data_IF_778238064697
#
_entry.id   IF_778238064697
#
_cell.length_a   1.000
_cell.length_b   1.000
_cell.length_c   1.000
_cell.angle_alpha   90.00
_cell.angle_beta   90.00
_cell.angle_gamma   90.00
#
_symmetry.space_group_name_H-M   'P 1'
#
loop_
_entity.id
_entity.type
_entity.pdbx_description
1 polymer ?
#
# COMPACT_ATOMS: atom_id res chain seq x y z
N UNK A 1 -10.16 -14.12 -15.55
CA UNK A 1 -8.65 -13.17 -15.38
C UNK A 1 -8.56 -12.04 -15.86
N UNK A 2 -9.65 -11.31 -17.02
CA UNK A 2 -10.01 -9.99 -17.01
C UNK A 2 -10.39 -8.90 -15.78
N UNK A 3 -11.00 -9.99 -14.92
CA UNK A 3 -11.52 -9.08 -13.62
C UNK A 3 -10.58 -9.34 -12.70
N UNK A 4 -9.50 -10.10 -12.36
CA UNK A 4 -8.24 -10.07 -11.85
C UNK A 4 -7.35 -8.34 -12.56
N UNK A 5 -6.83 -9.19 -13.45
CA UNK A 5 -6.06 -8.46 -14.21
C UNK A 5 -6.41 -6.77 -14.32
N UNK A 6 -7.46 -6.06 -14.06
CA UNK A 6 -7.67 -4.90 -13.97
C UNK A 6 -8.13 -4.78 -12.09
N UNK A 7 -9.05 -5.26 -11.47
CA UNK A 7 -9.72 -4.83 -10.47
C UNK A 7 -8.48 -4.71 -9.22
N UNK A 8 -7.45 -5.66 -9.07
CA UNK A 8 -6.27 -5.09 -8.52
C UNK A 8 -5.31 -4.58 -8.72
N UNK A 9 -5.13 -4.32 -9.64
CA UNK A 9 -4.07 -3.18 -10.12
C UNK A 9 -5.03 -1.71 -9.66
N UNK A 10 -6.44 -1.25 -9.98
CA UNK A 10 -6.88 -0.21 -9.72
C UNK A 10 -7.03 0.61 -7.89
N UNK A 11 -7.71 -1.64 -7.62
CA UNK A 11 -7.71 -0.93 -5.96
C UNK A 11 -6.21 -1.06 -5.28
N UNK A 12 -5.00 -1.36 -6.42
CA UNK A 12 -3.71 -0.68 -5.72
C UNK A 12 -3.42 0.42 -5.83
N UNK A 13 -4.11 1.43 -6.90
CA UNK A 13 -3.58 2.50 -7.38
C UNK A 13 -4.09 3.19 -6.34
N UNK A 14 -5.80 2.94 -6.09
CA UNK A 14 -6.64 3.53 -5.17
C UNK A 14 -5.74 4.11 -3.63
N UNK A 15 -5.59 2.59 -3.40
CA UNK A 15 -4.26 2.66 -2.16
C UNK A 15 -3.19 3.53 -1.85
N UNK A 16 -2.27 3.48 -3.22
CA UNK A 16 -1.02 4.43 -3.18
C UNK A 16 -1.67 5.92 -3.28
N UNK A 17 -2.55 6.28 -4.06
CA UNK A 17 -3.17 7.56 -3.92
C UNK A 17 -3.18 7.67 -2.39
N UNK A 18 -3.88 7.17 -1.83
CA UNK A 18 -4.63 7.42 0.21
C UNK A 18 -3.92 7.03 0.64
N UNK A 19 -2.63 6.49 0.76
CA UNK A 19 -1.34 6.35 1.14
C UNK A 19 -0.64 7.87 1.16
N UNK A 20 -0.76 7.91 -0.12
CA UNK A 20 0.57 9.39 -0.26
C UNK A 20 -0.39 10.49 0.14
N UNK A 21 -1.67 10.60 0.16
CA UNK A 21 -1.90 11.41 0.58
C UNK A 21 -1.64 11.94 2.06
N UNK A 22 -1.80 10.57 3.18
CA UNK A 22 -2.01 10.31 4.62
C UNK A 22 -0.25 10.78 4.92
N UNK A 23 0.59 10.10 3.66
CA UNK A 23 1.93 10.55 4.36
C UNK A 23 2.30 12.09 3.81
N UNK A 24 1.59 12.69 2.95
CA UNK A 24 1.95 14.41 2.92
C UNK A 24 0.98 15.21 3.64
N UNK A 25 0.52 14.43 4.75
CA UNK A 25 -0.35 14.95 5.86
C UNK A 25 -2.06 15.83 5.00
N UNK A 26 -2.18 15.61 3.92
CA UNK A 26 -3.40 16.20 3.35
C UNK A 26 -4.84 15.25 4.06
N UNK A 27 -4.40 13.84 4.33
CA UNK A 27 -5.37 12.99 4.62
C UNK A 27 -5.06 13.21 6.20
N UNK A 28 -6.13 13.72 7.02
CA UNK A 28 -5.82 13.75 8.48
C UNK A 28 -6.37 12.23 8.83
N UNK A 29 -5.51 11.85 10.03
CA UNK A 29 -5.31 10.78 10.63
C UNK A 29 -7.37 10.15 11.03
N UNK A 30 -8.00 9.07 10.47
CA UNK A 30 -9.15 8.96 10.31
C UNK A 30 -9.38 7.23 9.94
N UNK A 31 -10.76 6.92 10.34
CA UNK A 31 -11.35 5.56 10.24
C UNK A 31 -11.61 4.63 9.09
N UNK A 32 -11.47 5.12 8.29
CA UNK A 32 -12.61 5.41 6.70
C UNK A 32 -11.53 4.73 6.21
N UNK A 33 -10.14 5.53 5.51
CA UNK A 33 -9.58 5.22 4.69
C UNK A 33 -8.07 5.33 5.08
N UNK A 34 -6.98 4.43 4.67
CA UNK A 34 -5.81 4.61 4.84
C UNK A 34 -4.96 3.15 5.35
N UNK A 35 -3.92 3.16 5.79
CA UNK A 35 -3.20 1.57 6.97
C UNK A 35 -3.78 1.86 8.36
N UNK A 36 -4.61 1.12 8.89
CA UNK A 36 -6.02 1.52 9.90
C UNK A 36 -5.01 0.63 11.04
N UNK A 37 -3.65 0.43 11.85
CA UNK A 37 -3.42 -0.27 12.46
C UNK A 37 -3.50 0.34 14.02
N UNK A 38 -3.05 0.03 14.99
CA UNK A 38 -2.84 0.49 16.72
C UNK A 38 -1.53 1.75 16.30
N UNK A 39 -0.76 1.41 15.91
CA UNK A 39 0.50 2.12 15.29
C UNK A 39 0.41 3.50 15.13
N UNK A 40 -0.38 3.14 13.95
CA UNK A 40 -0.68 5.02 12.95
C UNK A 40 -1.93 5.30 13.01
N UNK A 41 -2.61 4.83 13.69
CA UNK A 41 -3.87 5.74 14.67
C UNK A 41 -3.70 5.97 15.87
N UNK A 42 -2.43 6.43 16.59
CA UNK A 42 -2.34 6.70 17.86
C UNK A 42 -1.89 8.52 17.57
N UNK A 43 -0.92 8.55 17.15
CA UNK A 43 -1.23 9.98 17.07
C UNK A 43 -0.91 10.64 15.43
N UNK A 44 -1.04 11.61 15.67
CA UNK A 44 -0.74 12.73 13.98
C UNK A 44 0.30 12.35 13.28
N UNK A 45 1.39 12.16 14.23
CA UNK A 45 2.86 12.25 13.95
C UNK A 45 2.83 10.78 13.02
N UNK A 46 2.91 10.07 13.88
CA UNK A 46 2.93 8.52 13.68
C UNK A 46 1.84 8.00 12.09
N UNK A 47 0.47 8.29 12.40
CA UNK A 47 0.32 9.00 11.15
C UNK A 47 0.49 8.99 9.52
N UNK A 48 1.15 10.74 9.74
CA UNK A 48 1.95 11.10 8.75
C UNK A 48 3.46 10.24 8.64
N UNK A 49 4.14 9.68 9.20
CA UNK A 49 5.22 8.93 9.49
C UNK A 49 5.06 7.50 9.00
N UNK A 50 3.99 6.56 9.17
CA UNK A 50 3.74 5.39 9.39
C UNK A 50 2.91 5.60 7.25
N UNK A 51 2.19 6.34 7.06
CA UNK A 51 1.72 6.52 5.58
C UNK A 51 3.04 6.77 4.60
N UNK A 52 3.51 7.92 4.99
CA UNK A 52 5.29 8.21 4.45
C UNK A 52 5.76 7.32 4.28
N UNK A 53 6.19 6.36 4.74
CA UNK A 53 7.12 5.36 4.60
C UNK A 53 6.66 4.10 3.92
N UNK A 54 5.37 3.89 3.59
CA UNK A 54 4.54 2.74 3.33
C UNK A 54 4.41 2.88 1.70
N UNK A 55 3.84 4.50 1.22
CA UNK A 55 3.85 4.91 -0.24
C UNK A 55 4.71 4.40 -1.21
N UNK A 56 6.02 4.49 -0.88
CA UNK A 56 7.14 3.90 -1.75
C UNK A 56 6.54 2.32 -2.18
N UNK A 57 6.55 1.58 -1.30
CA UNK A 57 5.80 -0.05 -1.49
C UNK A 57 4.82 0.07 -2.00
N UNK A 58 3.61 0.84 -1.59
CA UNK A 58 2.57 0.35 -2.12
C UNK A 58 2.37 0.99 -3.78
N UNK A 59 3.26 2.02 -3.67
CA UNK A 59 3.29 2.35 -5.28
C UNK A 59 4.16 0.91 -6.46
N UNK A 60 5.26 0.67 -5.60
CA UNK A 60 5.76 -0.31 -6.31
C UNK A 60 5.07 -1.53 -6.98
N UNK A 61 4.41 -1.93 -5.72
CA UNK A 61 3.13 -2.26 -5.38
C UNK A 61 2.00 -2.80 -6.96
N UNK A 62 1.76 -1.55 -7.00
CA UNK A 62 0.88 -0.90 -8.35
C UNK A 62 1.28 -0.87 -9.27
N UNK A 63 2.62 -0.65 -9.81
CA UNK A 63 3.69 -0.88 -10.87
C UNK A 63 3.71 -2.49 -10.49
N UNK A 64 4.07 -3.51 -10.22
CA UNK A 64 4.05 -4.48 -10.35
C UNK A 64 2.90 -5.06 -10.75
N UNK A 65 1.82 -5.17 -10.55
CA UNK A 65 0.45 -5.73 -10.30
C UNK A 65 0.43 -5.02 -12.12
N UNK A 66 0.07 -3.44 -12.10
CA UNK A 66 -0.32 -2.95 -13.42
C UNK A 66 0.52 -4.01 -14.79
N UNK A 67 1.89 -3.74 -14.46
CA UNK A 67 2.55 -4.79 -15.35
C UNK A 67 2.15 -6.32 -15.79
N UNK A 68 2.16 -7.12 -14.80
CA UNK A 68 1.23 -8.01 -14.72
C UNK A 68 -0.01 -8.17 -15.29
N UNK A 69 -1.01 -7.41 -15.01
CA UNK A 69 -2.30 -7.19 -15.50
C UNK A 69 -2.32 -7.05 -16.91
N UNK A 70 -1.54 -6.46 -17.19
CA UNK A 70 -1.19 -5.91 -18.93
C UNK A 70 -1.15 -7.12 -19.66
N UNK A 71 -0.08 -7.19 -19.16
CA UNK A 71 0.73 -9.10 -19.60
C UNK A 71 -0.35 -10.23 -19.94
N UNK A 72 -1.32 -10.22 -18.71
CA UNK A 72 -2.00 -10.95 -18.78
C UNK A 72 -3.75 -11.09 -19.59
N UNK A 73 -3.33 -9.86 -20.33
CA UNK A 73 -4.62 -9.19 -21.24
C UNK A 73 -4.25 -9.45 -22.29
N UNK A 74 -2.50 -9.65 -22.66
CA UNK A 74 -1.74 -9.72 -24.39
C UNK A 74 -1.83 -10.76 -24.40
N UNK A 75 -1.53 -11.75 -23.24
CA UNK A 75 -0.88 -13.16 -23.68
C UNK A 75 -2.48 -14.23 -22.96
N UNK A 76 -1.85 -15.18 -23.95
CA UNK A 76 -3.04 -16.53 -23.75
C UNK A 76 -2.07 -17.89 -23.05
N UNK A 77 -3.57 -18.63 -22.71
CA UNK A 77 -2.87 -19.69 -22.14
C UNK A 77 -1.97 -19.88 -20.71
N UNK A 78 -0.90 -20.54 -20.29
CA UNK A 78 -0.40 -20.89 -19.37
C UNK A 78 0.50 -19.99 -19.09
N UNK A 79 0.39 -19.16 -19.63
CA UNK A 79 1.28 -17.69 -19.42
C UNK A 79 0.41 -16.48 -19.01
N UNK A 80 -0.71 -16.48 -19.70
CA UNK A 80 -1.77 -15.40 -19.30
C UNK A 80 -1.96 -15.72 -17.26
N UNK A 81 -2.07 -16.84 -17.52
CA UNK A 81 -2.36 -17.79 -15.86
C UNK A 81 -1.17 -17.46 -15.01
N UNK A 82 0.05 -17.34 -15.20
CA UNK A 82 1.44 -16.68 -14.47
C UNK A 82 1.34 -15.16 -14.40
N UNK A 83 0.98 -14.64 -15.36
CA UNK A 83 0.34 -13.37 -14.62
C UNK A 83 -0.09 -12.98 -13.88
N UNK A 84 -1.59 -13.72 -14.21
CA UNK A 84 -2.85 -13.90 -13.02
C UNK A 84 -2.13 -13.78 -11.59
N UNK A 85 -1.22 -14.87 -11.29
CA UNK A 85 -1.02 -15.30 -9.94
C UNK A 85 0.27 -14.22 -9.45
N UNK A 86 1.02 -13.81 -10.67
CA UNK A 86 1.90 -12.22 -10.40
C UNK A 86 0.86 -10.76 -9.75
N UNK A 87 -0.06 -10.58 -10.07
CA UNK A 87 -0.87 -9.65 -9.94
C UNK A 87 -1.73 -9.78 -8.23
N UNK A 88 -1.92 -11.43 -8.23
CA UNK A 88 -2.65 -11.68 -6.61
C UNK A 88 -1.79 -12.00 -5.83
N UNK A 89 -0.11 -11.51 -5.79
CA UNK A 89 1.03 -12.29 -4.99
C UNK A 89 1.27 -10.69 -4.88
N UNK A 90 1.64 -9.94 -5.92
CA UNK A 90 1.88 -8.57 -5.63
C UNK A 90 0.88 -7.67 -4.99
N UNK A 91 -0.22 -8.00 -5.00
CA UNK A 91 -1.49 -7.47 -3.85
C UNK A 91 -0.73 -7.75 -2.79
N UNK A 92 -0.62 -9.21 -1.88
CA UNK A 92 -0.35 -9.64 -0.87
C UNK A 92 1.04 -9.70 -0.17
N UNK A 93 2.01 -9.05 -1.01
CA UNK A 93 3.09 -8.73 -1.06
C UNK A 93 2.82 -7.48 -0.02
N UNK A 94 2.27 -6.41 -0.91
CA UNK A 94 2.31 -5.17 -0.47
C UNK A 94 1.72 -4.78 0.43
N UNK A 95 0.44 -5.31 0.54
CA UNK A 95 -0.34 -5.35 2.10
C UNK A 95 0.45 -5.67 3.28
N UNK A 96 1.67 -6.71 3.43
CA UNK A 96 2.05 -7.47 4.30
C UNK A 96 3.46 -6.32 4.13
N UNK A 97 4.04 -5.94 3.53
CA UNK A 97 5.21 -4.81 3.37
C UNK A 97 4.73 -3.34 4.22
N UNK A 98 3.34 -3.00 3.67
CA UNK A 98 3.12 -2.07 3.72
C UNK A 98 3.09 -2.12 5.51
N UNK A 99 2.01 -2.76 5.95
CA UNK A 99 1.73 -2.94 7.22
C UNK A 99 2.70 -3.00 8.24
N UNK A 100 3.75 -3.87 7.75
CA UNK A 100 4.77 -4.00 8.50
C UNK A 100 5.60 -2.58 8.66
N UNK A 101 6.41 -1.69 7.32
CA UNK A 101 7.00 -0.53 7.57
C UNK A 101 6.39 0.60 8.31
N UNK A 102 4.40 0.56 7.96
CA UNK A 102 3.73 1.88 8.52
C UNK A 102 3.62 1.51 10.04
N UNK A 103 3.83 0.01 10.03
CA UNK A 103 3.41 0.27 11.85
C UNK A 103 4.83 0.54 12.44
N UNK A 104 5.76 -0.01 11.82
CA UNK A 104 7.56 0.57 12.61
C UNK A 104 7.60 1.94 12.32
N UNK A 105 7.37 2.72 11.17
CA UNK A 105 7.53 4.15 11.09
C UNK A 105 6.73 5.10 12.31
N UNK A 106 5.88 4.01 12.30
CA UNK A 106 4.93 5.24 13.29
C UNK A 106 4.69 4.78 14.65
N UNK A 107 5.74 3.88 15.64
CA UNK A 107 6.01 3.23 16.80
C UNK A 107 7.20 4.65 16.99
N UNK A 108 7.86 4.67 15.91
CA UNK A 108 9.21 5.47 15.55
C UNK A 108 9.02 6.71 16.25
N UNK A 109 8.06 7.18 15.49
CA UNK A 109 7.43 8.62 15.30
C UNK A 109 7.26 9.04 16.92
N UNK A 110 6.08 8.17 17.26
CA UNK A 110 5.69 8.00 18.80
C UNK A 110 6.17 8.31 19.96
N UNK A 111 8.39 7.35 19.91
CA UNK A 111 8.60 7.11 20.89
C UNK A 111 9.81 8.65 20.77
N UNK A 112 9.86 9.11 19.77
CA UNK A 112 11.00 10.43 19.22
C UNK A 112 9.81 11.67 20.03
N UNK A 113 8.42 11.62 19.60
CA UNK A 113 7.82 12.76 20.09
C UNK A 113 7.77 12.72 21.84
N UNK A 114 7.68 11.69 22.23
CA UNK A 114 7.91 11.49 24.45
C UNK A 114 9.14 12.07 24.26
N UNK A 115 10.15 11.41 23.62
CA UNK A 115 11.76 11.70 24.28
C UNK A 115 11.62 13.35 24.22
N UNK A 116 10.88 14.21 23.64
CA UNK A 116 11.35 15.61 23.40
C UNK A 116 10.33 16.57 24.07
N UNK A 117 9.42 15.54 25.04
CA UNK A 117 8.77 16.56 25.79
C UNK A 117 8.99 16.39 27.21
#
# INVERSE_FOLDING_TARGET
MVMVAVVFPVLLLLTAVLTQLAGNGVLRRNRVAGIRVRSTLRSDSGWVAGHRAAAPWVWAGFVVSAAAGVSALLLDGAIALVFAVIVVAALGATVAVSLYVASRAARTADESALATS
#
